data_IF_696667863407
#
_entry.id   IF_696667863407
#
_cell.length_a   1.000
_cell.length_b   1.000
_cell.length_c   1.000
_cell.angle_alpha   90.00
_cell.angle_beta   90.00
_cell.angle_gamma   90.00
#
_symmetry.space_group_name_H-M   'P 1'
#
loop_
_entity.id
_entity.type
_entity.pdbx_description
1 polymer ?
#
# COMPACT_ATOMS: atom_id res chain seq x y z
N UNK A 1 -7.91 8.34 8.07
CA UNK A 1 -8.13 6.70 7.62
C UNK A 1 -7.96 6.18 9.18
N UNK A 2 -7.56 4.85 9.14
CA UNK A 2 -7.34 3.90 10.25
C UNK A 2 -6.65 2.76 9.88
N UNK A 3 -5.72 2.21 10.95
CA UNK A 3 -5.37 0.72 10.97
C UNK A 3 -6.15 -0.04 10.63
N UNK A 4 -6.72 -1.42 10.13
CA UNK A 4 -7.22 -2.35 10.16
C UNK A 4 -6.96 -3.51 9.49
N UNK A 5 -7.30 -4.49 10.14
CA UNK A 5 -6.91 -6.18 9.04
C UNK A 5 -7.38 -6.06 7.95
N UNK A 6 -6.71 -6.39 7.08
CA UNK A 6 -6.91 -7.13 6.03
C UNK A 6 -6.60 -8.67 5.53
N UNK A 7 -7.30 -9.07 4.79
CA UNK A 7 -7.05 -10.33 4.25
C UNK A 7 -6.21 -10.67 2.96
N UNK A 8 -5.55 -11.58 2.79
CA UNK A 8 -4.60 -12.12 1.65
C UNK A 8 -5.54 -13.08 0.74
N UNK A 9 -5.26 -13.68 -0.31
CA UNK A 9 -6.13 -14.58 -1.09
C UNK A 9 -6.14 -15.92 -0.01
N UNK A 10 -5.65 -16.06 0.56
CA UNK A 10 -5.36 -17.31 1.72
C UNK A 10 -5.79 -17.02 3.15
N UNK A 11 -6.66 -16.23 2.99
CA UNK A 11 -7.46 -15.94 4.41
C UNK A 11 -6.66 -15.15 5.58
N UNK A 12 -5.30 -15.29 5.58
CA UNK A 12 -4.15 -14.94 6.58
C UNK A 12 -4.68 -13.60 6.81
N UNK A 13 -4.38 -13.30 8.05
CA UNK A 13 -4.21 -12.03 8.11
C UNK A 13 -3.25 -11.04 8.31
N UNK A 14 -3.31 -9.27 7.71
CA UNK A 14 -2.48 -8.11 7.94
C UNK A 14 -2.76 -7.55 8.01
N UNK A 15 -1.97 -6.15 8.34
CA UNK A 15 -2.57 -4.59 8.65
C UNK A 15 -2.09 -4.04 7.61
N UNK A 16 -2.94 -3.09 7.19
CA UNK A 16 -2.62 -2.10 6.48
C UNK A 16 -3.73 -1.00 6.90
N UNK A 17 -3.88 -0.78 5.75
CA UNK A 17 -5.12 1.09 5.19
C UNK A 17 -5.79 0.77 4.13
N UNK A 18 -7.20 0.92 3.83
CA UNK A 18 -7.58 0.93 3.13
C UNK A 18 -7.31 2.82 2.49
N UNK A 19 -6.78 2.73 1.05
CA UNK A 19 -7.02 3.78 0.13
C UNK A 19 -8.29 3.94 -0.59
N UNK A 20 -8.99 5.11 -0.27
CA UNK A 20 -10.16 5.48 -1.20
C UNK A 20 -10.35 5.49 -2.70
N UNK A 21 -11.01 5.36 -3.54
CA UNK A 21 -10.83 5.26 -4.93
C UNK A 21 -10.57 6.76 -5.55
N UNK A 22 -11.20 7.30 -4.71
CA UNK A 22 -11.33 8.95 -5.58
C UNK A 22 -9.54 9.55 -5.38
N UNK A 23 -9.43 8.68 -3.90
CA UNK A 23 -7.61 9.47 -3.99
C UNK A 23 -7.05 8.58 -4.74
N UNK A 24 -6.93 7.36 -5.59
CA UNK A 24 -6.34 6.52 -6.09
C UNK A 24 -6.59 6.99 -8.01
N UNK A 25 -7.15 7.42 -8.33
CA UNK A 25 -8.16 7.96 -9.33
C UNK A 25 -6.94 8.92 -10.30
N UNK A 26 -6.59 9.81 -9.73
CA UNK A 26 -5.18 10.55 -10.61
C UNK A 26 -3.99 10.01 -11.34
N UNK A 27 -3.73 8.62 -10.11
CA UNK A 27 -2.71 8.25 -10.67
C UNK A 27 -2.91 7.03 -11.43
N UNK A 28 -4.20 6.55 -11.32
CA UNK A 28 -4.38 5.43 -12.54
C UNK A 28 -4.83 6.60 -13.92
N UNK A 29 -4.72 7.49 -13.89
CA UNK A 29 -5.35 7.87 -15.28
C UNK A 29 -3.72 8.47 -15.88
N UNK A 30 -2.49 8.92 -14.83
CA UNK A 30 -0.90 9.24 -15.11
C UNK A 30 -0.28 7.77 -15.32
N UNK A 31 -0.78 6.40 -14.59
CA UNK A 31 -0.49 5.10 -14.84
C UNK A 31 -0.92 5.18 -16.87
N UNK A 32 -2.28 4.98 -17.18
CA UNK A 32 -2.71 4.67 -18.29
C UNK A 32 -1.49 5.74 -19.32
N UNK A 33 -1.92 7.10 -19.22
CA UNK A 33 -0.87 7.98 -20.06
C UNK A 33 0.55 7.18 -19.94
N UNK A 34 1.69 6.87 -19.02
CA UNK A 34 2.92 6.59 -19.07
C UNK A 34 2.61 5.06 -19.53
N UNK A 35 2.04 4.03 -19.54
CA UNK A 35 1.73 2.94 -19.96
C UNK A 35 1.51 2.72 -21.69
N UNK A 36 0.97 3.57 -22.10
CA UNK A 36 0.29 4.04 -23.20
C UNK A 36 0.24 3.03 -24.19
N UNK A 37 -0.98 1.96 -23.62
CA UNK A 37 -1.13 0.95 -24.26
C UNK A 37 -2.38 0.60 -23.39
N UNK A 38 -3.92 0.55 -23.97
CA UNK A 38 -4.74 0.27 -22.90
C UNK A 38 -5.11 -0.97 -22.54
N UNK A 39 -4.63 -2.11 -23.61
CA UNK A 39 -4.90 -3.44 -23.35
C UNK A 39 -3.63 -3.64 -22.37
N UNK A 40 -2.49 -3.44 -21.97
CA UNK A 40 -1.55 -3.63 -20.62
C UNK A 40 -2.38 -3.20 -19.79
N UNK A 41 -3.18 -1.82 -19.76
CA UNK A 41 -3.56 -1.44 -18.47
C UNK A 41 -4.69 -1.92 -17.84
N UNK A 42 -5.20 -2.40 -19.24
CA UNK A 42 -6.36 -3.35 -18.78
C UNK A 42 -6.12 -4.90 -17.74
N UNK A 43 -5.12 -4.76 -18.27
CA UNK A 43 -4.04 -6.41 -17.34
C UNK A 43 -4.29 -6.23 -16.30
N UNK A 44 -3.56 -4.85 -15.81
CA UNK A 44 -2.53 -4.12 -14.61
C UNK A 44 -3.71 -4.02 -13.77
N UNK A 45 -4.75 -3.76 -14.11
CA UNK A 45 -5.66 -3.29 -13.25
C UNK A 45 -6.42 -4.14 -12.65
N UNK A 46 -7.06 -5.26 -13.81
CA UNK A 46 -8.19 -6.60 -13.37
C UNK A 46 -7.08 -7.66 -12.48
N UNK A 47 -5.53 -7.43 -12.92
CA UNK A 47 -4.78 -8.69 -11.79
C UNK A 47 -5.05 -7.84 -10.16
N UNK A 48 -4.88 -6.67 -9.95
CA UNK A 48 -4.66 -6.26 -9.28
C UNK A 48 -6.24 -6.27 -8.11
N UNK A 49 -7.31 -5.86 -8.71
CA UNK A 49 -8.29 -5.90 -8.51
C UNK A 49 -9.01 -7.38 -8.42
N UNK A 50 -8.63 -8.37 -8.88
CA UNK A 50 -8.89 -9.59 -8.43
C UNK A 50 -8.18 -10.16 -7.38
N UNK A 51 -6.65 -9.57 -7.24
CA UNK A 51 -6.23 -9.87 -5.63
C UNK A 51 -6.59 -9.32 -4.91
N UNK A 52 -6.62 -8.35 -5.07
CA UNK A 52 -7.62 -7.08 -3.80
C UNK A 52 -8.75 -6.94 -3.69
N UNK A 53 -9.71 -7.79 -4.46
CA UNK A 53 -11.42 -7.48 -4.38
C UNK A 53 -11.71 -6.05 -4.08
N UNK A 54 -11.28 -5.59 -5.79
CA UNK A 54 -11.56 -4.38 -6.05
C UNK A 54 -11.57 -3.05 -4.70
N UNK A 55 -10.58 -3.63 -4.30
CA UNK A 55 -9.72 -2.48 -3.09
C UNK A 55 -8.46 -1.98 -3.55
N UNK A 56 -8.23 -0.69 -2.76
CA UNK A 56 -6.71 -0.44 -2.44
C UNK A 56 -6.28 -0.20 -1.22
N UNK A 57 -5.27 -0.69 -0.98
CA UNK A 57 -4.76 -0.49 0.56
C UNK A 57 -3.11 -0.70 0.34
N UNK A 58 -2.41 0.47 1.69
CA UNK A 58 -1.14 0.11 2.11
C UNK A 58 -1.10 -0.90 2.76
N UNK A 59 -0.31 -1.51 2.59
CA UNK A 59 0.67 -2.65 4.23
C UNK A 59 1.24 -2.28 4.79
N UNK A 60 1.14 -1.93 6.10
CA UNK A 60 2.27 -1.62 7.17
C UNK A 60 3.03 -3.09 7.77
N UNK A 61 1.60 -4.09 7.86
CA UNK A 61 2.74 -5.28 9.23
C UNK A 61 1.95 -6.37 8.09
N UNK A 62 3.13 -6.82 7.35
CA UNK A 62 2.55 -8.15 6.46
C UNK A 62 2.23 -9.34 7.07
N UNK A 63 1.97 -10.58 6.01
CA UNK A 63 1.33 -11.66 7.06
C UNK A 63 2.74 -12.32 7.82
N UNK A 64 3.95 -12.59 7.15
CA UNK A 64 4.91 -13.02 8.11
C UNK A 64 5.24 -12.40 9.23
N UNK A 65 5.25 -10.95 9.20
CA UNK A 65 5.34 -10.33 10.27
C UNK A 65 4.34 -10.06 11.23
N UNK A 66 3.18 -10.27 10.83
CA UNK A 66 2.00 -10.46 11.77
C UNK A 66 2.18 -11.74 12.31
N UNK A 67 2.25 -12.98 11.70
CA UNK A 67 2.44 -13.99 12.35
C UNK A 67 3.77 -14.32 13.20
N UNK A 68 5.04 -13.33 12.94
CA UNK A 68 6.23 -13.43 14.21
C UNK A 68 6.00 -12.62 15.24
N UNK A 69 5.12 -11.68 15.24
CA UNK A 69 4.99 -10.88 16.29
C UNK A 69 3.61 -11.47 16.89
N UNK A 70 2.64 -11.95 16.86
CA UNK A 70 1.66 -12.81 17.20
C UNK A 70 2.22 -14.03 17.93
N UNK A 71 3.53 -14.55 17.79
CA UNK A 71 4.22 -16.01 17.98
C UNK A 71 4.61 -15.55 19.23
N UNK A 72 6.01 -14.31 19.23
CA UNK A 72 7.07 -13.34 19.98
C UNK A 72 6.21 -12.51 20.86
N UNK A 73 5.47 -11.82 20.63
CA UNK A 73 4.77 -11.04 21.84
C UNK A 73 3.44 -11.56 22.67
N UNK A 74 2.44 -13.14 21.81
CA UNK A 74 1.76 -13.38 22.28
C UNK A 74 0.26 -13.06 21.75
N UNK A 75 -0.39 -13.89 21.39
CA UNK A 75 -1.87 -13.19 20.65
C UNK A 75 -2.50 -11.94 21.10
N UNK A 76 -2.88 -12.60 22.15
CA UNK A 76 -3.87 -11.39 23.06
C UNK A 76 -3.05 -9.82 23.50
N UNK A 77 -2.09 -10.13 23.84
CA UNK A 77 -1.15 -9.10 23.86
C UNK A 77 -1.17 -8.35 22.19
N UNK A 78 -1.07 -8.91 21.28
CA UNK A 78 -0.76 -8.38 19.70
C UNK A 78 -1.74 -7.27 19.57
N UNK A 79 -3.09 -8.59 19.71
CA UNK A 79 -4.53 -7.80 19.08
C UNK A 79 -4.80 -6.71 19.91
N UNK A 80 -4.61 -6.58 21.17
CA UNK A 80 -4.87 -5.61 21.94
C UNK A 80 -4.29 -3.92 21.54
N UNK A 81 -2.88 -4.44 21.12
CA UNK A 81 -2.05 -3.36 21.12
C UNK A 81 -2.73 -3.14 19.62
N UNK A 82 -3.00 -4.09 18.69
CA UNK A 82 -3.15 -3.80 17.44
C UNK A 82 -4.41 -2.29 17.81
N UNK A 83 -6.18 -3.13 18.24
CA UNK A 83 -6.85 -2.46 18.57
C UNK A 83 -7.12 -1.23 18.94
N UNK A 84 -5.83 -0.88 19.84
CA UNK A 84 -5.74 0.47 20.58
C UNK A 84 -4.91 1.19 18.92
N UNK A 85 -4.32 0.66 18.63
CA UNK A 85 -3.48 1.66 17.45
C UNK A 85 -4.85 1.85 16.41
N UNK A 86 -5.80 0.93 15.78
CA UNK A 86 -7.25 1.28 15.09
C UNK A 86 -8.14 2.41 15.02
N UNK A 87 -8.06 2.91 16.49
CA UNK A 87 -9.01 4.06 17.22
C UNK A 87 -8.03 5.22 16.59
N UNK A 88 -6.91 5.18 16.01
CA UNK A 88 -6.39 6.49 15.76
C UNK A 88 -6.79 6.47 14.36
N UNK A 89 -7.09 8.17 14.00
CA UNK A 89 -7.41 8.89 12.85
C UNK A 89 -5.79 8.97 12.30
N UNK A 90 -5.73 8.58 11.09
CA UNK A 90 -4.29 9.12 10.19
C UNK A 90 -4.59 10.19 9.24
N UNK A 91 -3.76 11.40 9.15
CA UNK A 91 -4.33 11.84 8.22
C UNK A 91 -2.36 12.48 7.63
N UNK A 92 -1.71 12.38 8.32
CA UNK A 92 -0.27 12.05 7.60
C UNK A 92 0.14 11.64 6.49
N UNK A 93 -0.52 10.66 5.64
CA UNK A 93 -0.19 9.81 4.87
C UNK A 93 0.11 10.61 3.52
N UNK A 94 1.37 10.61 2.92
CA UNK A 94 1.63 11.50 1.73
C UNK A 94 1.68 10.69 0.55
N UNK A 95 1.17 10.67 -0.47
CA UNK A 95 1.28 10.24 -1.46
C UNK A 95 1.79 10.48 -2.75
N UNK A 96 2.88 10.38 -2.99
CA UNK A 96 4.32 11.13 -3.80
C UNK A 96 4.14 10.85 -4.97
N UNK A 97 3.67 10.07 -6.12
CA UNK A 97 3.35 9.12 -7.26
C UNK A 97 3.68 8.47 -7.36
N UNK A 98 3.48 7.89 -9.16
CA UNK A 98 3.69 6.36 -9.29
C UNK A 98 5.26 6.12 -9.25
N UNK A 99 5.63 4.85 -8.97
CA UNK A 99 6.54 3.96 -9.31
C UNK A 99 6.33 2.95 -9.75
N UNK A 100 7.43 1.89 -10.08
CA UNK A 100 7.69 0.77 -10.73
C UNK A 100 8.53 -0.09 -10.55
N UNK A 101 8.19 -1.11 -10.21
CA UNK A 101 9.23 -2.44 -9.36
C UNK A 101 9.04 -3.20 -11.22
N UNK A 102 10.56 -3.86 -10.92
CA UNK A 102 10.54 -4.75 -12.24
C UNK A 102 11.50 -6.21 -11.37
N UNK A 103 11.02 -7.48 -11.85
CA UNK A 103 12.11 -8.43 -11.57
C UNK A 103 11.42 -9.78 -12.30
N UNK A 104 12.18 -10.31 -13.03
CA UNK A 104 12.02 -11.45 -13.61
C UNK A 104 10.91 -11.67 -14.39
N UNK A 105 11.03 -10.48 -15.25
CA UNK A 105 9.56 -10.12 -16.04
C UNK A 105 8.60 -10.02 -15.48
N UNK A 106 8.52 -10.21 -14.26
CA UNK A 106 7.22 -9.34 -13.30
C UNK A 106 7.23 -7.77 -13.48
N UNK A 107 6.37 -7.13 -13.80
CA UNK A 107 6.23 -5.68 -13.22
C UNK A 107 4.88 -5.32 -12.82
N UNK A 108 5.22 -4.45 -11.13
CA UNK A 108 4.30 -3.62 -10.81
C UNK A 108 4.43 -2.28 -10.73
N UNK A 109 3.13 -1.74 -10.91
CA UNK A 109 3.03 -0.32 -10.38
C UNK A 109 2.62 0.23 -9.21
N UNK A 110 2.89 1.28 -8.76
CA UNK A 110 2.53 1.43 -7.49
C UNK A 110 2.26 3.28 -7.01
N UNK A 111 1.93 3.48 -6.22
CA UNK A 111 1.88 5.09 -5.43
C UNK A 111 3.14 4.76 -4.28
N UNK A 112 4.04 5.67 -4.40
CA UNK A 112 4.68 5.60 -3.38
C UNK A 112 4.16 6.61 -2.16
N UNK A 113 4.24 5.94 -0.99
CA UNK A 113 3.66 6.49 0.33
C UNK A 113 4.37 6.96 1.47
N UNK A 114 4.22 7.81 2.17
CA UNK A 114 5.51 8.29 3.31
C UNK A 114 4.38 8.51 4.33
N UNK A 115 4.89 8.19 5.58
CA UNK A 115 4.08 8.49 6.72
C UNK A 115 4.62 8.12 7.72
N UNK A 116 5.17 9.18 8.45
CA UNK A 116 5.32 9.36 10.07
C UNK A 116 5.24 8.22 11.27
N UNK A 117 3.36 8.40 11.17
CA UNK A 117 2.63 7.61 11.86
C UNK A 117 2.91 6.47 11.73
N UNK A 118 2.90 6.07 10.44
CA UNK A 118 3.27 4.27 9.78
C UNK A 118 4.51 3.83 10.50
N UNK A 119 5.28 4.80 10.25
CA UNK A 119 6.92 4.62 10.56
C UNK A 119 6.77 3.80 11.66
N UNK A 120 6.35 5.00 12.41
CA UNK A 120 6.23 5.00 14.39
C UNK A 120 5.40 3.22 14.62
N UNK A 121 4.39 3.27 13.99
CA UNK A 121 3.41 1.90 14.39
C UNK A 121 4.60 0.51 14.39
N UNK A 122 5.42 0.53 12.97
CA UNK A 122 6.62 -0.45 12.56
C UNK A 122 7.72 -0.55 13.65
N UNK A 123 8.09 0.75 14.14
CA UNK A 123 9.34 0.81 15.10
C UNK A 123 8.81 0.27 16.61
N UNK A 124 6.99 0.56 16.59
CA UNK A 124 6.85 0.55 17.90
C UNK A 124 6.59 -1.47 18.38
N UNK A 125 7.07 -1.89 16.68
CA UNK A 125 6.96 -3.61 17.03
C UNK A 125 7.95 -3.62 16.60
N UNK A 126 9.33 -3.14 16.87
CA UNK A 126 10.69 -3.37 16.21
C UNK A 126 10.51 -4.03 15.06
N UNK A 127 10.05 -3.37 13.99
CA UNK A 127 9.58 -3.91 12.78
C UNK A 127 10.91 -3.20 12.01
N UNK A 128 11.59 -3.67 10.99
CA UNK A 128 12.64 -2.92 10.12
C UNK A 128 11.99 -1.91 9.19
N UNK A 129 11.92 -0.75 8.63
CA UNK A 129 11.79 0.22 7.95
C UNK A 129 11.40 -0.43 6.45
N UNK A 130 10.20 0.12 5.96
CA UNK A 130 9.23 -0.38 4.82
C UNK A 130 9.22 0.79 4.15
N UNK A 131 9.19 0.53 2.79
CA UNK A 131 8.76 1.79 1.45
C UNK A 131 6.83 0.92 1.34
N UNK A 132 6.32 2.70 1.96
CA UNK A 132 5.07 2.20 2.13
C UNK A 132 4.79 2.22 0.41
N UNK A 133 3.82 1.88 0.27
CA UNK A 133 3.07 2.03 -1.11
C UNK A 133 1.98 1.31 -1.46
N UNK A 134 1.01 1.76 -2.31
CA UNK A 134 -0.28 1.40 -2.57
C UNK A 134 -0.22 0.40 -4.25
N UNK A 135 -0.49 -0.75 -4.42
CA UNK A 135 -0.19 -1.32 -5.37
C UNK A 135 -1.48 -0.79 -6.48
N UNK A 136 -0.89 -0.61 -7.55
CA UNK A 136 -1.82 0.01 -8.79
C UNK A 136 -2.39 -1.11 -9.77
N UNK A 137 -0.92 -2.02 -9.98
CA UNK A 137 -1.42 -2.95 -11.10
C UNK A 137 -0.29 -4.20 -11.22
N UNK A 138 -0.16 -5.41 -11.83
CA UNK A 138 0.96 -5.51 -11.95
C UNK A 138 1.03 -6.92 -13.19
N UNK A 139 1.76 -7.43 -13.99
CA UNK A 139 1.15 -7.32 -15.46
C UNK A 139 0.88 -9.42 -14.93
N UNK A 140 1.68 -10.29 -14.09
CA UNK A 140 1.76 -11.36 -13.70
C UNK A 140 1.36 -11.52 -12.55
N UNK A 141 2.13 -11.46 -11.78
CA UNK A 141 2.28 -11.08 -9.96
C UNK A 141 3.28 -10.06 -9.82
N UNK A 142 2.85 -9.31 -8.21
CA UNK A 142 3.29 -8.62 -7.63
C UNK A 142 4.70 -8.41 -7.84
N UNK A 143 5.59 -7.28 -7.61
CA UNK A 143 6.83 -7.51 -7.42
C UNK A 143 7.17 -7.22 -5.81
N UNK A 144 7.91 -8.25 -5.28
CA UNK A 144 8.03 -8.30 -3.62
C UNK A 144 10.01 -8.44 -3.90
N UNK A 145 10.96 -7.89 -2.33
CA UNK A 145 11.94 -7.82 -2.38
C UNK A 145 12.60 -6.54 -3.34
N UNK A 146 12.08 -6.06 -3.81
CA UNK A 146 12.62 -4.60 -4.73
C UNK A 146 12.21 -3.73 -4.23
N UNK A 147 12.90 -2.42 -3.67
CA UNK A 147 12.40 -1.01 -3.03
C UNK A 147 11.31 -0.60 -3.95
N UNK A 148 10.35 0.12 -3.17
CA UNK A 148 9.31 1.28 -3.80
C UNK A 148 9.64 2.36 -3.30
N UNK A 149 10.46 3.17 -3.36
CA UNK A 149 10.65 4.48 -3.18
C UNK A 149 10.96 5.50 -4.06
N UNK A 150 11.21 5.07 -5.32
CA UNK A 150 11.44 5.80 -6.45
C UNK A 150 10.21 6.23 -7.32
N UNK A 151 9.91 7.17 -7.75
CA UNK A 151 8.46 8.07 -8.27
C UNK A 151 9.12 7.97 -9.79
N UNK A 152 8.71 7.44 -10.84
CA UNK A 152 9.08 7.52 -12.13
C UNK A 152 8.78 8.94 -12.97
N UNK A 153 7.94 9.81 -12.32
CA UNK A 153 8.01 11.33 -13.01
C UNK A 153 8.10 12.62 -11.61
N UNK A 154 9.42 12.85 -11.47
CA UNK A 154 9.96 13.49 -10.99
C UNK A 154 9.24 15.49 -10.89
N UNK A 155 8.59 15.59 -12.13
CA UNK A 155 8.15 16.67 -12.18
C UNK A 155 6.27 16.40 -11.71
N UNK A 156 6.11 15.02 -11.17
CA UNK A 156 4.17 14.92 -11.22
C UNK A 156 3.99 15.97 -10.27
N UNK A 157 3.02 16.73 -10.27
CA UNK A 157 2.31 17.80 -9.54
C UNK A 157 1.17 17.14 -8.65
N UNK A 158 1.16 15.77 -8.53
CA UNK A 158 0.35 14.59 -8.11
C UNK A 158 0.78 14.75 -6.64
N UNK A 159 1.53 15.57 -6.16
CA UNK A 159 2.00 15.44 -4.29
C UNK A 159 0.77 15.99 -3.35
N UNK A 160 0.17 14.79 -2.87
CA UNK A 160 -1.26 15.08 -2.26
C UNK A 160 -1.29 14.19 -0.98
N UNK A 161 -1.66 15.10 0.07
CA UNK A 161 -1.94 14.61 1.47
C UNK A 161 -2.73 14.11 1.39
N UNK A 162 -3.06 13.06 2.14
CA UNK A 162 -4.73 11.92 2.19
C UNK A 162 -5.76 13.31 2.86
N UNK A 163 -5.12 14.14 3.90
CA UNK A 163 -6.03 15.04 4.14
C UNK A 163 -6.38 16.15 3.69
N UNK A 164 -5.64 16.36 2.60
CA UNK A 164 -6.33 17.62 1.44
C UNK A 164 -7.73 17.06 0.10
N UNK A 165 -7.65 15.77 0.58
CA UNK A 165 -9.12 14.81 0.27
C UNK A 165 -10.26 15.17 0.38
N UNK A 166 -9.89 15.52 2.26
CA UNK A 166 -11.43 15.50 2.94
C UNK A 166 -11.69 17.39 3.31
N UNK A 167 -11.03 18.16 2.60
CA UNK A 167 -11.35 19.53 2.67
C UNK A 167 -11.36 20.19 1.28
N UNK A 168 -11.55 19.47 0.48
CA UNK A 168 -12.48 19.75 -1.04
C UNK A 168 -13.66 19.62 -1.18
#
# INVERSE_FOLDING_TARGET
MRLQYIKDVLNNNYVGINVYSDMVQPYLSELKEYVDNDKLYDVLLNNQRTRDHNTWHITVINVFEYNALASSIGMKTFLERLDNLFKTDIDDILLKGIGKAERNGNVAYYIVCESDFLASVRDSFGLSTQDFHCTLGFNRKDVHGVRKNQILNKDSKFIRRVRDFYYE
#
